data_IF_642776500149
#
_entry.id   IF_642776500149
#
_cell.length_a   1.000
_cell.length_b   1.000
_cell.length_c   1.000
_cell.angle_alpha   90.00
_cell.angle_beta   90.00
_cell.angle_gamma   90.00
#
_symmetry.space_group_name_H-M   'P 1'
#
loop_
_entity.id
_entity.type
_entity.pdbx_description
1 polymer ?
#
# COMPACT_ATOMS: atom_id res chain seq x y z
N UNK A 1 4.77 0.93 40.13
CA UNK A 1 4.24 0.77 38.86
C UNK A 1 4.90 0.79 37.35
N UNK A 2 4.98 -0.46 37.18
CA UNK A 2 6.20 -0.86 36.47
C UNK A 2 6.25 -0.42 34.87
N UNK A 3 7.48 -0.26 34.65
CA UNK A 3 7.94 0.59 33.51
C UNK A 3 7.38 -0.56 31.97
N UNK A 4 7.16 -1.93 32.41
CA UNK A 4 6.86 -3.23 31.55
C UNK A 4 5.35 -2.70 31.13
N UNK A 5 4.96 -2.24 31.57
CA UNK A 5 2.73 -2.15 31.61
C UNK A 5 2.78 -1.10 30.51
N UNK A 6 3.74 -0.17 30.45
CA UNK A 6 3.62 0.96 29.42
C UNK A 6 4.12 0.52 28.41
N UNK A 7 5.36 -0.14 27.82
CA UNK A 7 5.64 -0.48 26.74
C UNK A 7 4.44 -1.11 25.79
N UNK A 8 3.80 -2.08 26.56
CA UNK A 8 2.49 -3.42 25.85
C UNK A 8 1.95 -2.42 25.38
N UNK A 9 1.26 -1.23 25.92
CA UNK A 9 -0.25 -0.47 25.48
C UNK A 9 0.06 0.63 24.46
N UNK A 10 1.31 0.72 24.44
CA UNK A 10 1.64 1.80 22.93
C UNK A 10 1.98 0.94 22.10
N UNK A 11 2.16 -0.46 21.98
CA UNK A 11 2.42 -1.41 20.42
C UNK A 11 1.30 -1.82 20.34
N UNK A 12 0.17 -1.61 21.09
CA UNK A 12 -1.02 -2.11 21.09
C UNK A 12 -1.75 -0.93 20.25
N UNK A 13 -1.69 -0.06 20.62
CA UNK A 13 -2.44 1.50 20.50
C UNK A 13 -1.77 1.88 19.11
N UNK A 14 -0.26 1.37 18.67
CA UNK A 14 0.32 1.62 17.31
C UNK A 14 -0.28 0.46 16.10
N UNK A 15 -0.22 -0.82 16.69
CA UNK A 15 -0.90 -1.56 15.66
C UNK A 15 -2.57 -1.36 15.39
N UNK A 16 -3.04 -0.57 16.45
CA UNK A 16 -4.42 -0.19 16.25
C UNK A 16 -4.86 0.73 15.58
N UNK A 17 -3.98 1.23 15.12
CA UNK A 17 -4.02 3.02 14.07
C UNK A 17 -3.16 2.32 13.13
N UNK A 18 -2.98 1.46 12.52
CA UNK A 18 -2.34 1.20 11.33
C UNK A 18 -3.56 1.45 10.01
N UNK A 19 -3.16 2.49 9.53
CA UNK A 19 -4.37 2.72 8.27
C UNK A 19 -3.74 2.16 6.69
N UNK A 20 -2.73 1.88 6.85
CA UNK A 20 -2.39 1.36 5.28
C UNK A 20 -0.98 0.47 5.74
N UNK A 21 -0.96 -0.64 5.66
CA UNK A 21 0.03 -1.22 5.74
C UNK A 21 0.49 -2.04 4.35
N UNK A 22 1.46 -2.07 4.18
CA UNK A 22 1.87 -2.55 2.55
C UNK A 22 3.15 -3.83 2.55
N UNK A 23 3.13 -5.39 2.16
CA UNK A 23 3.94 -6.32 2.60
C UNK A 23 4.34 -6.55 1.25
N UNK A 24 5.48 -6.90 0.79
CA UNK A 24 6.06 -7.62 -0.59
C UNK A 24 5.37 -6.61 -1.91
N UNK A 25 4.76 -5.67 -1.87
CA UNK A 25 4.19 -5.01 -3.03
C UNK A 25 5.46 -5.21 -4.36
N UNK A 26 4.42 -5.95 -5.36
CA UNK A 26 5.42 -5.98 -6.74
C UNK A 26 4.94 -5.74 -7.82
N UNK A 27 4.97 -4.78 -8.95
CA UNK A 27 4.18 -4.65 -9.96
C UNK A 27 5.70 -4.58 -11.06
N UNK A 28 4.86 -5.78 -12.11
CA UNK A 28 5.45 -6.38 -12.93
C UNK A 28 5.19 -5.94 -14.22
N UNK A 29 5.34 -5.02 -15.40
CA UNK A 29 4.45 -5.05 -16.69
C UNK A 29 5.29 -6.31 -17.46
N UNK A 30 4.10 -6.61 -18.32
CA UNK A 30 4.13 -7.46 -19.83
C UNK A 30 4.71 -6.24 -21.11
N UNK A 31 5.84 -6.77 -21.50
CA UNK A 31 6.30 -5.60 -22.21
C UNK A 31 6.41 -6.86 -23.87
N UNK A 32 6.93 -6.26 -24.93
CA UNK A 32 7.11 -7.35 -26.18
C UNK A 32 8.69 -8.01 -25.62
N UNK A 33 9.97 -7.14 -24.99
CA UNK A 33 10.96 -7.07 -25.08
C UNK A 33 11.18 -8.27 -23.38
N UNK A 34 10.14 -8.79 -22.84
CA UNK A 34 9.72 -9.43 -21.50
C UNK A 34 9.37 -9.05 -20.65
N UNK A 35 9.24 -9.36 -19.43
CA UNK A 35 8.39 -8.60 -17.89
C UNK A 35 9.55 -7.91 -17.78
N UNK A 36 9.10 -6.51 -17.14
CA UNK A 36 10.02 -5.48 -16.88
C UNK A 36 9.07 -5.22 -15.26
N UNK A 37 10.25 -5.39 -13.77
CA UNK A 37 9.32 -5.18 -12.72
C UNK A 37 9.81 -3.56 -12.16
N UNK A 38 8.78 -2.79 -11.95
CA UNK A 38 8.58 -1.25 -11.60
C UNK A 38 8.78 -1.29 -10.38
N UNK A 39 8.39 -2.26 -9.31
CA UNK A 39 8.06 -2.11 -7.89
C UNK A 39 8.33 -3.51 -7.12
N UNK A 40 9.85 -3.76 -6.94
CA UNK A 40 10.30 -5.11 -5.99
C UNK A 40 10.45 -4.75 -4.60
N UNK A 41 9.40 -5.64 -4.49
CA UNK A 41 9.29 -6.14 -2.51
C UNK A 41 9.41 -4.76 -2.01
N UNK A 42 8.12 -3.59 -1.91
CA UNK A 42 8.32 -2.56 -1.54
C UNK A 42 7.60 -3.03 -0.05
N UNK A 43 7.88 -2.75 1.10
CA UNK A 43 7.24 -2.72 2.51
C UNK A 43 7.59 -1.52 3.13
N UNK A 44 6.04 -0.82 3.68
CA UNK A 44 6.04 -0.22 4.47
C UNK A 44 4.68 -0.27 5.38
N UNK A 45 4.35 0.49 6.81
CA UNK A 45 3.06 0.59 7.37
C UNK A 45 2.61 2.33 7.42
N UNK A 46 1.95 2.61 7.11
CA UNK A 46 1.45 4.01 7.44
C UNK A 46 0.51 4.26 8.51
N UNK A 47 1.03 4.73 9.67
CA UNK A 47 -0.72 5.33 10.73
C UNK A 47 -1.24 6.60 10.36
N UNK A 48 -2.78 6.33 10.75
CA UNK A 48 -3.50 7.32 10.68
C UNK A 48 -2.88 8.70 11.50
N UNK A 49 -2.54 9.85 10.33
CA UNK A 49 -2.29 11.07 11.15
C UNK A 49 -0.81 11.13 10.56
N UNK A 50 -0.28 10.04 10.17
CA UNK A 50 0.93 10.10 9.19
C UNK A 50 1.11 10.34 7.67
N UNK A 51 2.26 11.09 7.55
CA UNK A 51 2.82 11.80 6.05
C UNK A 51 3.84 11.08 5.65
N UNK A 52 3.28 10.08 4.62
CA UNK A 52 4.21 9.13 4.06
C UNK A 52 4.66 9.93 2.37
N UNK A 53 5.94 10.85 2.19
CA UNK A 53 6.50 10.95 1.31
C UNK A 53 7.47 9.62 0.33
N UNK A 54 7.31 9.84 -1.04
CA UNK A 54 7.90 8.85 -1.72
C UNK A 54 8.48 9.62 -2.83
N UNK A 55 10.04 9.65 -2.79
CA UNK A 55 11.16 10.38 -3.59
C UNK A 55 12.06 9.54 -4.37
N UNK A 56 13.08 10.09 -4.94
CA UNK A 56 13.27 8.87 -6.28
C UNK A 56 13.69 9.43 -7.67
N UNK A 57 14.27 9.12 -8.37
CA UNK A 57 14.74 9.48 -9.85
C UNK A 57 13.61 8.97 -10.92
N UNK A 58 13.14 9.58 -11.87
CA UNK A 58 12.29 8.87 -13.44
C UNK A 58 12.59 7.76 -13.31
N UNK A 59 11.53 6.87 -13.10
CA UNK A 59 11.59 5.93 -13.54
C UNK A 59 11.76 4.31 -12.13
N UNK A 60 11.97 5.23 -10.72
CA UNK A 60 11.87 4.48 -9.44
C UNK A 60 10.69 3.63 -8.88
N UNK A 61 9.46 3.56 -9.56
CA UNK A 61 8.59 2.96 -9.20
C UNK A 61 7.36 4.29 -8.79
N UNK A 62 8.08 5.00 -8.15
CA UNK A 62 6.96 6.14 -7.40
C UNK A 62 5.46 6.03 -7.59
N UNK A 63 5.49 5.90 -9.19
CA UNK A 63 3.98 6.74 -9.43
C UNK A 63 3.17 5.12 -9.88
N UNK A 64 4.41 4.17 -9.67
CA UNK A 64 3.71 2.67 -10.03
C UNK A 64 3.07 2.37 -8.57
N UNK A 65 4.00 2.35 -7.61
CA UNK A 65 3.26 2.47 -6.18
C UNK A 65 2.00 2.84 -6.15
N UNK A 66 1.98 4.27 -6.21
CA UNK A 66 0.92 4.51 -6.24
C UNK A 66 -0.54 4.12 -6.92
N UNK A 67 -0.04 3.89 -7.75
CA UNK A 67 -1.21 3.50 -8.77
C UNK A 67 -1.56 2.00 -8.85
N UNK A 68 -0.55 1.45 -8.03
CA UNK A 68 -1.01 0.12 -7.75
C UNK A 68 -1.99 0.07 -6.58
N UNK A 69 -1.77 0.66 -5.55
CA UNK A 69 -2.54 0.47 -4.48
C UNK A 69 -3.15 1.55 -4.68
N UNK A 70 -3.73 2.25 -5.52
CA UNK A 70 -5.38 2.66 -5.90
C UNK A 70 -5.57 2.00 -6.86
N UNK A 71 -5.31 1.26 -7.27
CA UNK A 71 -5.76 -0.19 -8.07
C UNK A 71 -6.22 0.92 -9.72
N UNK A 72 -5.39 1.46 -10.15
CA UNK A 72 -5.08 2.36 -11.44
C UNK A 72 -3.92 1.80 -12.29
N UNK A 73 -3.29 0.81 -12.32
CA UNK A 73 -2.56 0.41 -13.24
C UNK A 73 -2.78 -0.07 -14.83
N UNK A 74 -1.88 0.03 -15.65
CA UNK A 74 -2.10 -0.40 -16.94
C UNK A 74 -2.51 -1.53 -17.57
N UNK A 75 -3.77 -2.22 -17.79
CA UNK A 75 -3.68 -3.97 -18.37
C UNK A 75 -2.84 -4.81 -18.55
N UNK A 76 -1.88 -4.35 -18.75
CA UNK A 76 -0.66 -4.66 -19.16
C UNK A 76 0.61 -4.97 -17.88
N UNK A 77 0.17 -4.76 -16.81
CA UNK A 77 0.40 -4.77 -15.37
C UNK A 77 -0.35 -5.71 -14.26
N UNK A 78 0.49 -6.12 -13.76
CA UNK A 78 0.25 -7.32 -12.54
C UNK A 78 0.68 -6.94 -11.33
N UNK A 79 0.36 -7.20 -10.50
CA UNK A 79 0.36 -6.80 -8.86
C UNK A 79 0.95 -8.11 -8.15
N UNK A 80 1.62 -8.31 -7.11
CA UNK A 80 1.82 -9.05 -6.65
C UNK A 80 1.83 -8.88 -4.55
N UNK A 81 1.99 -9.29 -3.79
CA UNK A 81 1.94 -9.12 -2.44
C UNK A 81 1.04 -8.62 -1.89
N UNK A 82 0.76 -7.67 -1.01
CA UNK A 82 -0.53 -7.49 -0.01
C UNK A 82 -0.75 -5.94 0.75
N UNK A 83 -1.49 -4.82 0.28
CA UNK A 83 -1.66 -4.02 0.92
C UNK A 83 -3.38 -4.11 1.47
N UNK A 84 -3.18 -3.67 2.86
CA UNK A 84 -4.36 -3.75 3.60
C UNK A 84 -4.85 -2.32 4.11
N UNK A 85 -5.65 -1.88 3.87
CA UNK A 85 -5.81 -0.21 3.96
C UNK A 85 -7.41 -0.52 5.16
N UNK A 86 -7.25 0.11 6.35
CA UNK A 86 -7.58 -0.22 7.55
C UNK A 86 -8.34 -1.79 7.72
N UNK A 87 -7.03 -2.60 7.69
CA UNK A 87 -7.57 -4.46 7.79
C UNK A 87 -7.80 -4.67 6.71
N UNK A 88 -8.54 -3.95 5.79
CA UNK A 88 -8.73 -4.48 4.34
C UNK A 88 -8.39 -4.90 3.18
N UNK A 89 -7.73 -5.95 2.95
CA UNK A 89 -6.76 -6.66 1.78
C UNK A 89 -7.73 -5.25 0.36
N UNK A 90 -6.69 -4.44 -0.48
CA UNK A 90 -7.33 -3.55 -1.60
C UNK A 90 -6.82 -4.19 -3.29
N UNK A 91 -5.28 -4.73 -2.47
CA UNK A 91 -4.74 -5.28 -3.55
C UNK A 91 -5.73 -6.21 -5.00
N UNK A 92 -6.47 -5.67 -6.07
CA UNK A 92 -6.91 -6.82 -6.95
C UNK A 92 -8.22 -7.00 -6.75
N UNK A 93 -8.97 -5.99 -5.56
CA UNK A 93 -10.43 -5.56 -5.52
C UNK A 93 -11.05 -5.75 -6.73
N UNK A 94 -11.74 -5.97 -6.61
CA UNK A 94 -13.11 -5.71 -7.83
C UNK A 94 -13.28 -3.74 -7.93
N UNK A 95 -13.30 -3.26 -9.06
CA UNK A 95 -13.39 -1.95 -9.56
C UNK A 95 -14.42 -1.59 -8.41
N UNK A 96 -15.47 -1.70 -8.68
CA UNK A 96 -16.88 -1.52 -7.47
C UNK A 96 -16.36 -1.00 -6.29
N UNK A 97 -15.56 -2.30 -5.73
CA UNK A 97 -15.59 -2.09 -4.45
C UNK A 97 -14.49 -1.24 -4.06
N UNK A 98 -13.20 -0.96 -4.88
CA UNK A 98 -12.47 -0.15 -4.52
C UNK A 98 -13.14 1.74 -4.71
N UNK A 99 -13.87 1.84 -5.18
CA UNK A 99 -14.92 3.01 -5.74
C UNK A 99 -15.28 3.24 -4.85
N UNK A 100 -15.60 2.46 -3.88
CA UNK A 100 -16.38 2.64 -2.44
C UNK A 100 -15.69 3.11 -1.30
N UNK A 101 -14.06 2.48 -1.61
CA UNK A 101 -12.83 3.09 -0.57
C UNK A 101 -12.53 4.06 -1.19
N UNK A 102 -12.54 4.66 -2.39
CA UNK A 102 -12.13 5.91 -2.75
C UNK A 102 -13.22 7.05 -2.97
N UNK A 103 -14.55 6.59 -2.80
CA UNK A 103 -15.78 7.72 -2.54
C UNK A 103 -15.50 7.93 -0.95
N UNK A 104 -15.29 7.55 0.14
CA UNK A 104 -16.05 7.81 1.16
C UNK A 104 -15.02 8.93 1.78
N UNK A 105 -14.61 9.95 0.79
CA UNK A 105 -14.19 11.32 1.79
C UNK A 105 -14.70 12.65 1.35
N UNK A 106 -16.02 12.24 0.65
CA UNK A 106 -17.17 13.28 -0.08
C UNK A 106 -18.32 13.44 0.48
N UNK A 107 -18.90 12.48 1.96
CA UNK A 107 -20.18 12.63 2.59
C UNK A 107 -19.93 13.28 4.22
#
# INVERSE_FOLDING_TARGET
MSLSETASATQAQHQANVLLEVNDLRVTFTTPDGDVTAVNDLNFTLHAGETLGIVGESGSGKSQTAFALMGLLATNGRIGGSAAFNGREILNLPERELNTLRANRFR
#
